data_IF_736425307339
#
_entry.id   IF_736425307339
#
_cell.length_a   1.000
_cell.length_b   1.000
_cell.length_c   1.000
_cell.angle_alpha   90.00
_cell.angle_beta   90.00
_cell.angle_gamma   90.00
#
_symmetry.space_group_name_H-M   'P 1'
#
loop_
_entity.id
_entity.type
_entity.pdbx_description
1 polymer ?
#
# COMPACT_ATOMS: atom_id res chain seq x y z
N UNK A 1 24.01 29.42 2.92
CA UNK A 1 24.52 28.12 2.88
C UNK A 1 23.36 27.36 3.69
N UNK A 2 23.09 26.30 3.51
CA UNK A 2 22.23 24.76 3.79
C UNK A 2 22.81 25.12 5.59
N UNK A 3 21.47 25.92 6.68
CA UNK A 3 21.97 24.94 7.88
C UNK A 3 21.96 23.86 8.06
N UNK A 4 23.21 23.33 8.52
CA UNK A 4 23.16 22.37 9.06
C UNK A 4 22.16 21.68 10.11
N UNK A 5 21.65 20.69 10.03
CA UNK A 5 20.23 20.39 11.10
C UNK A 5 21.37 18.96 12.34
N UNK A 6 20.24 19.12 13.14
CA UNK A 6 20.80 18.20 14.16
C UNK A 6 19.89 16.89 14.46
N UNK A 7 19.91 16.31 14.04
CA UNK A 7 18.70 14.61 14.23
C UNK A 7 18.97 13.98 15.36
N UNK A 8 17.91 13.59 15.75
CA UNK A 8 17.57 12.88 16.80
C UNK A 8 16.85 11.55 16.38
N UNK A 9 17.54 9.96 15.96
CA UNK A 9 16.94 9.16 15.59
C UNK A 9 16.91 7.94 15.98
N UNK A 10 15.39 7.42 16.03
CA UNK A 10 15.21 6.15 17.03
C UNK A 10 15.15 5.20 16.23
N UNK A 11 15.62 3.84 16.77
CA UNK A 11 15.69 2.09 16.27
C UNK A 11 16.71 2.21 14.66
N UNK A 12 17.72 3.28 14.86
CA UNK A 12 18.89 3.75 13.80
C UNK A 12 19.55 1.83 13.34
N UNK A 13 19.59 1.12 14.20
CA UNK A 13 20.48 -0.16 13.81
C UNK A 13 20.36 -0.45 12.58
N UNK A 14 19.17 -1.11 12.10
CA UNK A 14 18.97 -1.64 10.91
C UNK A 14 17.72 -1.30 10.09
N UNK A 15 17.61 -1.36 8.39
CA UNK A 15 16.65 -1.03 7.91
C UNK A 15 16.58 0.43 7.60
N UNK A 16 15.47 1.37 7.26
CA UNK A 16 15.07 2.48 7.38
C UNK A 16 15.47 3.34 8.24
N UNK A 17 15.47 3.44 9.73
CA UNK A 17 16.33 3.74 10.94
C UNK A 17 18.19 3.94 10.56
N UNK A 18 18.39 2.80 10.05
CA UNK A 18 19.80 2.66 9.49
C UNK A 18 20.40 3.52 8.20
N UNK A 19 19.32 3.36 7.18
CA UNK A 19 19.08 3.71 6.16
C UNK A 19 19.40 5.77 6.20
N UNK A 20 18.33 6.51 7.06
CA UNK A 20 18.05 7.44 7.52
C UNK A 20 19.69 8.23 8.22
N UNK A 21 20.24 7.89 9.16
CA UNK A 21 21.08 7.78 9.59
C UNK A 21 22.31 7.92 8.96
N UNK A 22 22.41 7.29 7.40
CA UNK A 22 22.97 7.49 6.86
C UNK A 22 22.98 8.93 5.63
N UNK A 23 21.67 8.64 4.99
CA UNK A 23 21.48 10.05 4.22
C UNK A 23 21.29 11.36 5.04
N UNK A 24 21.34 11.67 6.37
CA UNK A 24 21.22 12.60 7.31
C UNK A 24 22.86 13.14 7.28
N UNK A 25 23.79 12.28 7.89
CA UNK A 25 25.38 12.26 7.91
C UNK A 25 26.08 12.41 6.25
N UNK A 26 25.18 11.92 5.23
CA UNK A 26 25.48 12.59 4.04
C UNK A 26 25.36 13.80 3.45
N UNK A 27 24.38 14.07 3.90
CA UNK A 27 23.78 15.84 3.56
C UNK A 27 24.60 16.67 4.64
N UNK A 28 25.42 16.06 5.14
CA UNK A 28 26.32 16.97 5.77
C UNK A 28 25.45 17.35 7.25
N UNK A 29 24.84 16.60 7.74
CA UNK A 29 24.18 16.88 9.35
C UNK A 29 24.90 16.03 10.56
N UNK A 30 24.16 16.09 11.61
CA UNK A 30 24.49 16.17 12.64
C UNK A 30 23.70 14.76 12.99
N UNK A 31 23.67 13.41 13.73
CA UNK A 31 23.35 12.50 14.36
C UNK A 31 23.29 12.22 15.36
N UNK A 32 22.19 12.17 16.13
CA UNK A 32 22.10 11.34 17.42
C UNK A 32 21.50 10.14 16.68
N UNK A 33 22.04 8.55 16.90
CA UNK A 33 21.68 7.70 16.29
C UNK A 33 21.57 6.85 17.76
N UNK A 34 20.23 6.44 18.04
CA UNK A 34 19.99 5.28 18.95
C UNK A 34 19.47 4.10 18.62
N UNK A 35 20.08 3.33 19.60
CA UNK A 35 19.71 1.91 19.11
C UNK A 35 20.12 0.90 20.55
N UNK A 36 19.29 -0.04 21.01
CA UNK A 36 19.23 -1.21 22.08
C UNK A 36 20.59 -1.31 22.44
N UNK A 37 21.39 -1.38 20.94
CA UNK A 37 22.58 -1.75 21.21
C UNK A 37 23.24 -0.60 20.17
N UNK A 38 24.03 0.17 20.66
CA UNK A 38 24.79 1.36 19.76
C UNK A 38 25.94 0.91 19.37
N UNK A 39 26.31 -0.21 19.69
CA UNK A 39 27.85 -0.55 18.71
C UNK A 39 27.34 -0.54 17.38
N UNK A 40 25.81 -1.18 17.38
CA UNK A 40 25.43 -1.92 15.67
C UNK A 40 25.79 -0.26 14.99
N UNK A 41 26.29 1.00 15.51
CA UNK A 41 26.92 2.15 14.28
C UNK A 41 27.70 2.95 14.69
N UNK A 42 28.81 1.82 14.71
CA UNK A 42 30.18 2.05 14.78
C UNK A 42 30.97 2.66 13.40
N UNK A 43 30.28 1.36 12.09
CA UNK A 43 30.58 2.02 11.17
C UNK A 43 30.55 3.61 10.88
N UNK A 44 29.40 4.02 11.47
CA UNK A 44 29.45 5.23 10.78
C UNK A 44 30.36 6.73 11.36
N UNK A 45 30.63 5.83 12.81
CA UNK A 45 31.45 7.09 13.69
C UNK A 45 33.20 6.89 12.88
N UNK A 46 33.34 5.49 12.14
CA UNK A 46 34.53 5.67 11.58
C UNK A 46 34.63 6.74 10.48
N UNK A 47 33.56 6.98 9.78
CA UNK A 47 33.43 7.85 8.39
C UNK A 47 32.88 9.02 8.67
N UNK A 48 32.30 9.42 9.78
CA UNK A 48 31.49 10.89 9.66
C UNK A 48 32.36 11.51 10.90
N UNK A 49 32.96 10.80 12.36
CA UNK A 49 33.61 11.54 13.30
C UNK A 49 32.45 11.92 14.22
N UNK A 50 33.18 13.17 14.86
CA UNK A 50 32.62 14.03 15.58
C UNK A 50 30.84 14.36 15.16
N UNK A 51 30.35 13.91 13.93
CA UNK A 51 28.75 13.98 13.55
C UNK A 51 27.74 13.20 14.28
N UNK A 52 28.53 12.17 14.65
CA UNK A 52 27.45 11.28 15.37
C UNK A 52 27.80 10.90 16.79
N UNK A 53 26.62 10.91 17.56
CA UNK A 53 26.75 10.45 18.92
C UNK A 53 25.29 9.26 18.89
N UNK A 54 26.25 8.15 18.88
CA UNK A 54 25.80 6.84 19.35
C UNK A 54 25.32 6.27 20.85
N UNK A 55 23.72 6.17 21.33
CA UNK A 55 23.31 6.35 21.74
C UNK A 55 22.32 4.46 22.51
N UNK A 56 22.76 4.09 23.53
CA UNK A 56 21.82 3.34 23.93
C UNK A 56 20.05 3.79 24.21
N UNK A 57 19.32 2.93 23.82
CA UNK A 57 17.89 3.44 24.06
C UNK A 57 16.85 2.40 23.87
N UNK A 58 15.90 2.35 24.98
CA UNK A 58 14.82 1.81 24.35
C UNK A 58 13.46 2.70 24.74
N UNK A 59 12.73 2.66 24.08
CA UNK A 59 11.90 3.93 23.80
C UNK A 59 10.58 3.53 25.14
N UNK A 60 10.49 2.50 25.15
CA UNK A 60 9.61 2.10 26.28
C UNK A 60 10.29 2.68 27.95
N UNK A 61 11.75 2.73 28.32
CA UNK A 61 11.86 3.36 29.27
C UNK A 61 11.68 4.91 29.30
N UNK A 62 11.02 5.24 29.63
CA UNK A 62 10.93 6.75 29.86
C UNK A 62 12.06 7.79 30.30
N UNK A 63 12.71 6.98 31.55
CA UNK A 63 14.08 7.71 32.25
C UNK A 63 15.16 7.55 31.31
N UNK A 64 15.36 6.53 30.55
CA UNK A 64 16.29 6.69 29.35
C UNK A 64 16.30 7.17 28.13
N UNK A 65 14.62 7.59 27.76
CA UNK A 65 14.24 8.74 26.87
C UNK A 65 14.34 9.57 26.99
N UNK A 66 14.11 10.15 28.61
CA UNK A 66 14.34 11.52 29.19
C UNK A 66 15.96 11.77 29.09
N UNK A 67 16.82 10.98 29.78
CA UNK A 67 18.52 10.78 29.69
C UNK A 67 19.37 11.37 28.01
N UNK A 68 18.93 10.14 27.20
CA UNK A 68 18.89 10.01 25.77
C UNK A 68 18.84 11.43 25.21
N UNK A 69 17.61 12.13 25.29
CA UNK A 69 17.44 13.68 25.04
C UNK A 69 18.24 14.67 25.58
N UNK A 70 18.73 14.41 27.17
CA UNK A 70 19.33 15.54 27.80
C UNK A 70 21.09 15.12 27.21
N UNK A 71 21.63 14.01 26.72
CA UNK A 71 22.98 13.90 25.96
C UNK A 71 22.61 14.27 24.84
N UNK A 72 21.74 13.93 24.09
CA UNK A 72 21.73 14.76 22.86
C UNK A 72 22.27 16.30 22.73
N UNK A 73 20.90 16.75 23.81
CA UNK A 73 21.74 18.33 24.01
C UNK A 73 22.65 19.23 24.50
N UNK A 74 23.07 17.95 24.99
CA UNK A 74 24.56 18.43 26.04
C UNK A 74 25.54 18.36 24.92
N UNK A 75 25.50 17.74 24.15
CA UNK A 75 26.89 17.07 23.04
C UNK A 75 26.62 18.12 21.83
N UNK A 76 25.26 18.49 21.43
CA UNK A 76 25.48 19.15 20.16
C UNK A 76 24.71 20.39 19.96
N UNK A 77 24.16 20.73 21.45
CA UNK A 77 23.13 21.81 21.60
C UNK A 77 21.89 22.42 21.43
N UNK A 78 21.70 21.28 20.24
CA UNK A 78 20.05 21.58 20.22
C UNK A 78 19.73 20.64 19.32
N UNK A 79 18.46 20.01 18.89
CA UNK A 79 17.41 19.17 18.38
C UNK A 79 16.61 19.78 16.86
N UNK A 80 17.56 19.37 15.83
CA UNK A 80 16.35 20.08 14.93
C UNK A 80 15.03 19.44 14.21
N UNK A 81 15.76 17.84 14.14
CA UNK A 81 14.63 16.94 13.76
C UNK A 81 14.34 15.91 14.80
N UNK A 82 13.70 15.08 14.81
CA UNK A 82 13.39 14.54 15.76
C UNK A 82 12.75 12.71 15.01
N UNK A 83 12.77 11.97 14.72
CA UNK A 83 12.73 10.78 14.22
C UNK A 83 12.07 9.87 14.94
N UNK A 84 10.67 9.32 14.83
CA UNK A 84 10.48 8.07 16.32
C UNK A 84 10.35 7.15 14.74
N UNK A 85 11.44 6.58 14.76
CA UNK A 85 11.10 5.28 13.78
C UNK A 85 11.50 3.78 14.65
N UNK A 86 11.79 3.53 15.99
CA UNK A 86 11.62 2.76 16.73
C UNK A 86 10.40 1.60 16.60
N UNK A 87 10.38 0.93 16.26
CA UNK A 87 8.95 -0.07 15.75
C UNK A 87 9.27 -1.68 15.19
N UNK A 88 8.50 -2.22 15.62
CA UNK A 88 8.64 -3.67 15.06
C UNK A 88 7.29 -4.61 14.95
N UNK A 89 6.96 -5.32 13.92
CA UNK A 89 5.57 -6.12 14.13
C UNK A 89 5.84 -7.73 14.06
N UNK A 90 5.15 -7.92 14.31
CA UNK A 90 4.95 -9.70 14.60
C UNK A 90 3.31 -10.06 14.17
N UNK A 91 3.55 -10.94 13.68
CA UNK A 91 1.97 -12.01 13.37
C UNK A 91 1.15 -12.88 14.26
N UNK A 92 -0.14 -12.39 14.42
CA UNK A 92 -0.63 -13.18 15.17
C UNK A 92 -2.24 -12.78 15.57
N UNK A 93 -3.38 -14.12 14.96
CA UNK A 93 -4.32 -14.04 15.26
C UNK A 93 -4.92 -13.19 16.54
N UNK A 94 -6.25 -12.82 16.22
CA UNK A 94 -6.69 -11.56 17.40
C UNK A 94 -7.07 -12.24 18.13
N UNK A 95 -7.47 -13.91 18.61
CA UNK A 95 -8.35 -14.67 19.22
C UNK A 95 -6.74 -15.35 20.00
N UNK A 96 -6.11 -16.10 18.89
CA UNK A 96 -5.45 -17.07 19.81
C UNK A 96 -3.37 -16.36 19.61
N UNK A 97 -3.61 -14.91 19.74
CA UNK A 97 -2.52 -14.45 19.88
C UNK A 97 -1.69 -14.11 21.49
N UNK A 98 -0.66 -13.93 21.66
CA UNK A 98 -0.02 -13.78 23.37
C UNK A 98 -0.13 -11.81 23.51
N UNK A 99 -1.21 -12.13 24.41
CA UNK A 99 -1.76 -10.78 25.16
C UNK A 99 -0.42 -9.64 25.64
N UNK A 100 0.82 -10.66 25.77
CA UNK A 100 1.82 -10.16 26.37
C UNK A 100 2.87 -9.30 24.54
N UNK A 101 2.70 -10.00 24.00
CA UNK A 101 3.47 -9.59 22.55
C UNK A 101 2.03 -8.55 21.79
N UNK A 102 1.24 -8.38 22.16
CA UNK A 102 0.25 -7.63 21.43
C UNK A 102 0.80 -5.80 22.43
N UNK A 103 0.21 -6.40 23.78
CA UNK A 103 1.21 -4.89 24.51
C UNK A 103 2.46 -4.93 24.04
N UNK A 104 3.20 -5.75 24.15
CA UNK A 104 4.66 -5.00 23.81
C UNK A 104 5.02 -4.70 22.60
N UNK A 105 3.96 -5.19 21.29
CA UNK A 105 4.24 -4.09 20.72
C UNK A 105 3.68 -2.70 20.19
N UNK A 106 2.34 -2.30 20.81
CA UNK A 106 2.04 -1.58 21.30
C UNK A 106 2.59 -0.09 21.91
N UNK A 107 3.78 -0.76 23.25
CA UNK A 107 4.42 -0.25 23.94
C UNK A 107 5.35 0.87 23.12
N UNK A 108 6.56 -0.19 22.36
CA UNK A 108 6.73 -0.06 21.22
C UNK A 108 6.78 1.23 20.41
N UNK A 109 5.23 0.42 19.59
CA UNK A 109 5.29 1.34 18.36
C UNK A 109 4.24 2.77 18.81
N UNK A 110 3.70 2.45 19.47
CA UNK A 110 3.04 3.66 20.02
C UNK A 110 3.62 4.74 21.43
N UNK A 111 3.43 3.89 22.27
CA UNK A 111 4.10 4.61 23.59
C UNK A 111 5.47 4.96 23.72
N UNK A 112 6.48 4.01 22.77
CA UNK A 112 7.75 4.81 22.17
C UNK A 112 7.64 5.95 21.73
N UNK A 113 6.69 6.20 20.68
CA UNK A 113 6.21 7.08 19.75
C UNK A 113 6.48 8.64 21.01
N UNK A 114 4.81 7.96 21.98
CA UNK A 114 4.56 9.42 22.89
C UNK A 114 5.76 9.39 23.63
N UNK A 115 6.58 8.45 24.20
CA UNK A 115 7.48 9.10 25.05
C UNK A 115 8.76 9.97 24.55
N UNK A 116 9.18 9.67 23.56
CA UNK A 116 10.08 10.52 23.03
C UNK A 116 9.68 11.89 22.43
N UNK A 117 8.50 11.79 22.27
CA UNK A 117 7.48 13.36 21.14
C UNK A 117 7.82 14.09 22.91
N UNK A 118 6.97 13.71 23.81
CA UNK A 118 6.98 14.14 24.99
C UNK A 118 8.32 15.17 25.59
N UNK A 119 9.31 14.01 25.74
CA UNK A 119 10.49 14.48 26.14
C UNK A 119 11.51 15.62 25.10
N UNK A 120 11.02 15.53 24.13
CA UNK A 120 11.46 16.42 23.37
C UNK A 120 10.91 18.13 22.78
N UNK A 121 9.64 17.65 23.10
CA UNK A 121 9.15 19.30 22.89
C UNK A 121 9.33 20.40 23.94
N UNK A 122 10.20 20.24 25.41
CA UNK A 122 10.37 21.03 25.95
C UNK A 122 11.89 22.24 25.37
N UNK A 123 12.80 21.00 24.82
CA UNK A 123 13.55 21.14 23.96
C UNK A 123 13.48 22.59 22.80
N UNK A 124 12.12 21.27 22.00
CA UNK A 124 11.95 22.24 21.05
C UNK A 124 11.14 23.38 20.69
N UNK A 125 10.30 23.82 21.87
CA UNK A 125 9.85 24.89 22.61
C UNK A 125 10.91 25.51 23.02
N UNK A 126 11.65 25.14 23.71
CA UNK A 126 12.72 26.39 24.25
C UNK A 126 13.49 26.97 22.96
N UNK A 127 14.15 26.24 21.97
CA UNK A 127 14.91 26.62 20.92
C UNK A 127 14.29 27.60 19.95
N UNK A 128 12.84 27.69 19.90
CA UNK A 128 11.66 28.09 18.65
C UNK A 128 11.15 27.55 17.69
N UNK A 129 11.43 26.38 17.58
CA UNK A 129 10.69 25.02 16.67
C UNK A 129 11.46 23.64 16.30
N UNK A 130 11.04 23.06 15.69
CA UNK A 130 11.70 22.23 15.12
C UNK A 130 10.96 20.91 14.35
N UNK A 131 11.23 19.83 13.40
CA UNK A 131 10.81 19.19 12.84
C UNK A 131 10.82 17.41 14.01
N UNK A 132 9.17 17.42 13.78
CA UNK A 132 9.02 15.92 14.38
C UNK A 132 8.61 14.88 13.22
N UNK A 133 9.03 14.27 12.82
CA UNK A 133 9.33 12.65 11.44
C UNK A 133 8.77 11.88 12.33
N UNK A 134 7.20 11.24 12.29
CA UNK A 134 6.45 10.39 12.89
C UNK A 134 6.49 8.78 11.87
N UNK A 135 6.86 7.80 12.09
CA UNK A 135 6.72 6.56 11.07
C UNK A 135 5.55 5.88 11.57
N UNK A 136 4.87 5.82 10.79
CA UNK A 136 3.29 5.23 10.65
C UNK A 136 4.07 4.04 9.44
N UNK A 137 2.81 3.60 9.13
CA UNK A 137 3.00 3.06 8.00
C UNK A 137 1.38 3.62 6.82
N UNK A 138 1.33 2.95 5.83
CA UNK A 138 -0.13 2.70 4.78
C UNK A 138 -0.52 1.73 5.33
N UNK A 139 -0.40 0.61 5.84
CA UNK A 139 -1.60 0.04 6.22
C UNK A 139 -1.78 0.22 7.86
N UNK A 140 -1.22 1.35 8.53
CA UNK A 140 -1.86 2.15 9.82
C UNK A 140 -2.65 3.22 9.14
N UNK A 141 -3.04 2.96 7.86
CA UNK A 141 -3.86 4.58 7.45
C UNK A 141 -5.14 3.79 7.18
N UNK A 142 -4.99 2.23 5.97
CA UNK A 142 -5.50 1.87 5.18
C UNK A 142 -6.68 0.85 6.52
N UNK A 143 -6.56 0.37 7.23
CA UNK A 143 -6.67 -0.93 8.18
C UNK A 143 -7.00 -2.25 7.24
N UNK A 144 -7.93 -3.06 7.99
CA UNK A 144 -7.89 -4.73 7.96
C UNK A 144 -7.21 -5.41 7.36
N UNK A 145 -5.69 -5.33 7.78
CA UNK A 145 -4.80 -5.98 7.31
C UNK A 145 -4.95 -7.60 8.25
N UNK A 146 -4.82 -8.68 8.27
CA UNK A 146 -4.98 -9.81 8.95
C UNK A 146 -3.78 -10.15 9.56
N UNK A 147 -4.07 -10.74 10.98
CA UNK A 147 -2.62 -11.21 11.80
C UNK A 147 -1.70 -10.06 12.37
N UNK A 148 -1.69 -8.74 11.88
CA UNK A 148 -0.89 -7.30 12.31
C UNK A 148 -1.71 -6.51 13.04
N UNK A 149 -3.09 -6.81 14.19
CA UNK A 149 -3.68 -5.99 14.50
C UNK A 149 -3.28 -5.04 15.70
N UNK A 150 -2.18 -5.76 16.56
CA UNK A 150 -1.55 -4.95 17.64
C UNK A 150 -0.72 -3.75 16.96
N UNK A 151 0.01 -3.65 15.66
CA UNK A 151 0.81 -3.06 14.80
C UNK A 151 -0.33 -2.12 14.25
N UNK A 152 -0.62 -2.18 13.62
CA UNK A 152 -1.86 -1.67 13.10
C UNK A 152 -2.74 -0.35 13.38
N UNK A 153 -3.41 -0.82 14.66
CA UNK A 153 -3.93 0.04 15.87
C UNK A 153 -3.10 1.26 16.39
N UNK A 154 -1.47 0.36 17.12
CA UNK A 154 -0.34 1.22 17.70
C UNK A 154 0.20 2.38 16.03
N UNK A 155 0.07 2.23 14.98
CA UNK A 155 0.24 3.09 13.83
C UNK A 155 -0.84 3.84 13.58
N UNK A 156 -1.83 3.61 13.73
CA UNK A 156 -3.63 4.43 13.49
C UNK A 156 -3.13 5.36 15.07
N UNK A 157 -2.95 4.96 16.23
CA UNK A 157 -2.97 5.63 17.33
C UNK A 157 -1.91 6.67 17.36
N UNK A 158 -0.65 6.30 16.44
CA UNK A 158 0.27 7.40 15.86
C UNK A 158 -0.37 8.33 15.28
N UNK A 159 -0.96 8.31 14.37
CA UNK A 159 -1.46 9.25 13.10
C UNK A 159 -2.16 10.45 14.00
N UNK A 160 -3.50 9.41 14.69
CA UNK A 160 -4.73 10.14 15.41
C UNK A 160 -3.25 11.77 16.94
N UNK A 161 -1.95 10.88 17.26
CA UNK A 161 -1.71 11.36 18.09
C UNK A 161 -0.70 12.69 17.41
N UNK A 162 -0.55 12.30 16.72
CA UNK A 162 0.94 13.49 15.49
C UNK A 162 -0.05 14.56 14.99
N UNK A 163 -0.85 14.20 14.20
CA UNK A 163 -1.91 15.41 14.78
C UNK A 163 -2.74 16.66 15.66
N UNK A 164 -2.73 15.80 16.59
CA UNK A 164 -3.04 16.49 18.12
C UNK A 164 -1.55 17.14 18.71
N UNK A 165 -0.61 16.69 18.22
CA UNK A 165 0.80 17.26 18.40
C UNK A 165 0.91 18.60 17.49
N UNK A 166 0.51 17.67 16.47
CA UNK A 166 0.78 19.12 15.65
C UNK A 166 0.11 20.21 15.60
N UNK A 167 -1.22 20.19 16.24
CA UNK A 167 -2.02 21.32 16.81
C UNK A 167 -1.46 22.48 17.72
N UNK A 168 -1.44 21.50 18.62
CA UNK A 168 -1.33 21.87 20.15
C UNK A 168 0.77 22.67 20.20
N UNK A 169 1.21 22.14 19.35
CA UNK A 169 3.03 22.50 19.72
C UNK A 169 3.32 23.72 18.54
N UNK A 170 2.35 23.74 17.56
CA UNK A 170 2.51 25.33 16.25
C UNK A 170 2.46 26.26 16.64
N UNK A 171 2.07 26.73 17.93
CA UNK A 171 2.51 27.96 18.60
C UNK A 171 3.95 28.39 18.69
N UNK A 172 4.73 27.35 19.11
CA UNK A 172 6.13 26.56 19.63
C UNK A 172 7.05 26.85 18.46
N UNK A 173 6.54 26.54 16.67
CA UNK A 173 6.69 26.56 15.46
C UNK A 173 7.35 24.68 15.34
N UNK A 174 6.95 24.25 16.21
CA UNK A 174 6.75 22.55 16.03
C UNK A 174 6.01 22.54 14.55
N UNK A 175 6.98 21.80 13.97
CA UNK A 175 6.33 21.01 12.42
C UNK A 175 6.04 19.37 12.96
N UNK A 176 5.18 19.03 12.07
CA UNK A 176 4.61 17.58 12.65
C UNK A 176 4.63 16.89 11.21
N UNK A 177 5.78 15.52 10.77
CA UNK A 177 5.65 14.55 9.47
C UNK A 177 5.25 13.65 9.75
N UNK A 178 4.34 12.71 9.20
CA UNK A 178 3.72 11.72 9.68
C UNK A 178 4.15 10.50 7.93
N UNK A 179 5.51 9.87 8.38
CA UNK A 179 5.66 9.06 7.43
C UNK A 179 4.94 7.33 6.84
N UNK A 180 4.28 7.40 5.77
CA UNK A 180 3.53 6.56 5.71
C UNK A 180 4.10 5.30 4.54
N UNK A 181 4.89 4.68 5.04
CA UNK A 181 5.70 3.70 4.03
C UNK A 181 5.10 2.46 3.85
N UNK A 182 5.41 1.96 2.13
CA UNK A 182 5.08 0.29 1.71
C UNK A 182 6.33 -0.42 2.94
N UNK A 183 6.10 -1.84 2.30
CA UNK A 183 6.85 -2.45 2.35
C UNK A 183 8.03 -2.27 1.97
N UNK A 184 9.34 -1.90 3.07
CA UNK A 184 10.48 -2.38 2.77
C UNK A 184 11.74 -3.02 2.59
N UNK A 185 12.58 -3.55 2.20
CA UNK A 185 13.45 -4.50 1.99
C UNK A 185 14.09 -4.34 3.80
N UNK A 186 13.76 -5.15 4.57
CA UNK A 186 14.35 -5.30 5.56
C UNK A 186 15.25 -6.34 5.35
N UNK A 187 16.59 -6.44 5.56
CA UNK A 187 17.63 -7.39 5.60
C UNK A 187 17.61 -8.56 5.46
N UNK A 188 17.51 -9.30 4.59
CA UNK A 188 17.51 -10.71 4.32
C UNK A 188 18.02 -11.80 6.21
N UNK A 189 19.16 -10.98 6.72
CA UNK A 189 19.53 -11.84 8.10
C UNK A 189 19.00 -11.59 9.13
N UNK A 190 17.84 -10.75 9.42
CA UNK A 190 16.44 -10.95 10.06
C UNK A 190 15.71 -9.91 10.25
N UNK A 191 14.44 -11.00 10.05
CA UNK A 191 13.09 -10.31 10.77
C UNK A 191 12.88 -10.39 11.51
N UNK A 192 13.06 -9.71 12.48
CA UNK A 192 12.35 -9.50 13.84
C UNK A 192 11.15 -10.07 14.56
N UNK A 193 10.12 -9.94 13.20
CA UNK A 193 9.18 -10.17 13.44
C UNK A 193 8.69 -11.91 13.58
N UNK A 194 8.51 -11.91 14.66
CA UNK A 194 7.86 -13.45 15.06
C UNK A 194 6.49 -13.38 14.45
N UNK A 195 6.29 -14.20 13.85
CA UNK A 195 5.03 -15.26 13.09
C UNK A 195 4.34 -16.12 14.44
N UNK A 196 3.88 -16.09 14.77
CA UNK A 196 2.99 -17.06 16.03
C UNK A 196 1.91 -17.73 15.23
N UNK A 197 1.80 -18.76 16.01
CA UNK A 197 1.58 -20.49 15.02
C UNK A 197 -0.09 -19.39 14.89
N UNK A 198 -0.60 -19.82 13.46
CA UNK A 198 -1.68 -19.83 12.66
C UNK A 198 -2.23 -20.99 12.86
N UNK A 199 -3.64 -20.62 13.47
CA UNK A 199 -4.85 -22.17 13.34
C UNK A 199 -5.40 -22.37 12.02
N UNK A 200 -5.70 -23.20 11.71
CA UNK A 200 -6.57 -24.09 10.45
C UNK A 200 -7.37 -23.19 9.92
N UNK A 201 -8.08 -22.47 11.18
CA UNK A 201 -9.49 -21.43 10.54
C UNK A 201 -8.65 -20.32 10.29
N UNK A 202 -7.99 -19.89 10.89
CA UNK A 202 -7.27 -18.72 10.40
C UNK A 202 -6.44 -18.68 8.69
N UNK A 203 -6.29 -19.67 8.16
CA UNK A 203 -5.36 -20.30 7.07
C UNK A 203 -6.06 -19.07 5.90
N UNK A 204 -7.07 -19.00 5.97
CA UNK A 204 -7.87 -18.41 4.65
C UNK A 204 -7.77 -17.05 4.37
N UNK A 205 -6.97 -16.31 5.84
CA UNK A 205 -6.90 -14.93 6.14
C UNK A 205 -5.81 -14.67 6.14
N UNK A 206 -4.86 -15.40 7.18
CA UNK A 206 -3.54 -14.56 7.75
C UNK A 206 -2.48 -15.81 6.96
N UNK A 207 -2.80 -16.97 6.56
CA UNK A 207 -2.32 -17.85 6.68
C UNK A 207 -1.83 -17.34 4.57
N UNK A 208 -2.90 -17.14 4.15
CA UNK A 208 -2.83 -16.35 2.62
C UNK A 208 -2.02 -15.27 2.91
N UNK A 209 -2.48 -14.58 3.62
CA UNK A 209 -1.09 -13.21 3.92
C UNK A 209 0.14 -13.14 3.93
N UNK A 210 0.25 -14.32 4.64
CA UNK A 210 1.86 -14.81 4.54
C UNK A 210 2.28 -15.05 3.90
N UNK A 211 1.45 -16.10 2.60
CA UNK A 211 2.20 -16.47 1.52
C UNK A 211 1.86 -15.53 0.31
N UNK A 212 1.41 -14.30 0.60
CA UNK A 212 1.48 -13.40 -0.54
C UNK A 212 2.95 -12.78 -0.17
N UNK A 213 2.90 -12.83 1.23
CA UNK A 213 4.16 -12.02 1.76
C UNK A 213 5.63 -12.43 1.66
N UNK A 214 5.57 -13.39 1.60
CA UNK A 214 6.73 -14.40 1.61
C UNK A 214 7.45 -14.66 0.32
N UNK A 215 6.77 -14.38 -0.88
CA UNK A 215 7.35 -14.90 -2.55
C UNK A 215 7.23 -13.40 -2.96
N UNK A 216 6.72 -12.13 -2.26
CA UNK A 216 6.57 -10.74 -2.86
C UNK A 216 8.29 -10.24 -3.13
N UNK A 217 8.93 -9.70 -3.76
CA UNK A 217 10.22 -8.78 -3.34
C UNK A 217 9.78 -7.70 -2.73
N UNK A 218 10.55 -7.22 -2.13
CA UNK A 218 10.54 -6.01 -1.75
C UNK A 218 10.59 -4.20 -2.62
N UNK A 219 8.90 -3.46 -2.62
CA UNK A 219 8.89 -3.09 -3.23
C UNK A 219 9.51 -1.82 -2.92
N UNK A 220 9.57 -1.65 -1.41
CA UNK A 220 10.67 -0.31 -0.93
C UNK A 220 12.24 0.36 -1.26
N UNK A 221 12.60 0.79 -1.71
CA UNK A 221 13.82 1.14 -1.14
C UNK A 221 14.01 2.15 -0.33
N UNK A 222 14.90 1.41 1.30
CA UNK A 222 14.84 2.72 2.02
C UNK A 222 15.81 3.48 2.32
N UNK A 223 17.24 3.32 1.32
CA UNK A 223 18.08 4.20 0.75
C UNK A 223 17.42 5.52 0.34
N UNK A 224 16.26 5.14 -0.66
CA UNK A 224 15.44 5.82 -1.17
C UNK A 224 14.83 7.12 -0.35
N UNK A 225 14.01 6.32 0.12
CA UNK A 225 12.88 6.74 1.50
C UNK A 225 13.81 7.44 2.26
N UNK A 226 14.61 7.35 2.56
CA UNK A 226 15.90 8.09 3.81
C UNK A 226 16.19 9.34 3.07
N UNK A 227 16.33 9.29 1.97
CA UNK A 227 16.90 11.03 0.78
C UNK A 227 15.91 11.15 0.53
N UNK A 228 14.47 11.04 0.73
CA UNK A 228 13.26 11.78 0.22
C UNK A 228 12.79 12.53 1.56
N UNK A 229 12.92 11.72 2.94
CA UNK A 229 12.79 12.33 4.18
C UNK A 229 13.45 12.97 4.33
N UNK A 230 15.03 13.43 3.97
CA UNK A 230 15.87 14.24 4.51
C UNK A 230 16.04 15.32 3.58
N UNK A 231 15.77 15.36 2.07
CA UNK A 231 15.17 16.70 1.39
C UNK A 231 13.83 17.01 2.09
N UNK A 232 13.12 16.24 2.15
CA UNK A 232 11.75 16.86 2.62
C UNK A 232 10.97 17.72 4.04
N UNK A 233 12.10 17.39 4.90
CA UNK A 233 12.56 17.74 6.21
C UNK A 233 13.15 19.46 6.20
N UNK A 234 13.87 19.61 5.12
CA UNK A 234 14.62 21.29 4.54
C UNK A 234 14.01 21.75 3.57
N UNK A 235 12.47 21.35 3.78
CA UNK A 235 11.47 22.12 3.20
C UNK A 235 10.90 23.43 3.94
N UNK A 236 10.44 24.69 3.33
CA UNK A 236 9.67 25.63 4.26
C UNK A 236 8.32 25.45 4.47
N UNK A 237 7.45 24.86 3.95
CA UNK A 237 6.29 23.79 3.92
C UNK A 237 6.41 21.93 3.95
N UNK A 238 5.86 21.60 5.19
CA UNK A 238 5.99 20.07 4.82
C UNK A 238 4.14 19.81 4.71
N UNK A 239 3.85 18.49 4.18
CA UNK A 239 2.83 18.11 4.09
C UNK A 239 3.22 17.82 5.66
N UNK A 240 1.42 17.28 6.22
CA UNK A 240 1.52 16.60 7.34
C UNK A 240 1.50 15.05 7.23
N UNK A 241 1.27 14.32 6.49
CA UNK A 241 1.76 12.90 5.51
C UNK A 241 2.20 12.68 4.66
N UNK A 242 3.17 11.59 4.51
CA UNK A 242 4.20 11.28 3.49
C UNK A 242 4.22 9.92 2.50
N UNK A 243 3.34 9.90 1.61
CA UNK A 243 3.47 8.22 1.44
C UNK A 243 4.72 8.21 0.85
N UNK A 244 5.41 6.58 0.96
CA UNK A 244 6.53 6.21 0.34
C UNK A 244 6.18 5.10 -0.56
N UNK A 245 6.39 4.72 -1.50
CA UNK A 245 6.37 3.66 -2.44
C UNK A 245 5.14 3.40 -2.93
N UNK A 246 5.00 2.60 -4.40
CA UNK A 246 4.09 2.98 -5.31
C UNK A 246 2.83 1.99 -4.42
N UNK A 247 2.55 1.14 -3.94
CA UNK A 247 1.63 0.11 -3.24
C UNK A 247 0.85 1.24 -2.00
N UNK A 248 2.15 2.01 -1.35
CA UNK A 248 1.50 3.17 0.15
C UNK A 248 0.14 3.97 -0.50
N UNK A 249 0.96 4.40 -2.23
CA UNK A 249 0.25 5.69 -2.68
C UNK A 249 -1.15 4.97 -3.32
N UNK A 250 -0.78 3.92 -4.01
CA UNK A 250 -2.28 2.95 -4.51
C UNK A 250 -3.31 2.80 -3.36
N UNK A 251 -2.99 1.64 -2.17
CA UNK A 251 -4.14 1.50 -1.42
C UNK A 251 -4.45 2.90 -0.44
N UNK A 252 -3.46 3.83 -0.09
CA UNK A 252 -4.25 5.13 0.13
C UNK A 252 -5.40 6.01 -0.13
N UNK A 253 -5.16 6.11 -1.79
CA UNK A 253 -5.97 6.75 -2.05
C UNK A 253 -7.24 6.39 -2.63
N UNK A 254 -6.87 4.49 -3.43
CA UNK A 254 -8.60 3.79 -3.31
C UNK A 254 -8.99 4.26 -2.01
N UNK A 255 -8.33 4.02 -0.55
CA UNK A 255 -9.27 3.55 0.44
C UNK A 255 -9.76 5.07 0.81
N UNK A 256 -9.15 6.30 0.46
CA UNK A 256 -9.65 7.62 0.94
C UNK A 256 -10.88 7.74 -0.12
N UNK A 257 -10.60 7.01 -1.47
CA UNK A 257 -12.18 7.54 -1.98
C UNK A 257 -13.37 6.80 -1.78
N UNK A 258 -13.00 5.13 -1.24
CA UNK A 258 -14.06 4.34 -0.19
C UNK A 258 -14.41 5.18 0.70
N UNK A 259 -13.65 6.01 1.45
CA UNK A 259 -14.39 6.47 2.95
C UNK A 259 -14.68 7.27 2.67
N UNK A 260 -14.50 8.57 1.32
CA UNK A 260 -15.87 9.22 0.90
C UNK A 260 -17.07 8.94 0.48
N UNK A 261 -16.83 7.78 -0.78
CA UNK A 261 -18.30 7.26 -1.05
C UNK A 261 -19.24 6.71 0.18
N UNK A 262 -18.56 6.07 1.11
CA UNK A 262 -19.11 5.31 2.22
C UNK A 262 -19.59 6.67 2.88
N UNK A 263 -19.35 7.57 3.28
CA UNK A 263 -19.84 8.62 4.22
C UNK A 263 -20.65 9.78 3.47
N UNK A 264 -20.67 9.60 2.14
CA UNK A 264 -21.58 10.25 1.21
C UNK A 264 -22.69 9.52 0.80
N UNK A 265 -22.15 8.49 1.16
CA UNK A 265 -23.60 7.10 0.63
C UNK A 265 -24.84 7.43 2.62
N UNK A 266 -24.09 7.56 3.38
CA UNK A 266 -24.71 7.18 4.99
C UNK A 266 -24.59 9.19 5.03
N UNK A 267 -24.77 9.84 4.38
CA UNK A 267 -24.49 11.48 4.80
C UNK A 267 -25.83 11.90 5.16
N UNK A 268 -27.21 11.54 4.80
CA UNK A 268 -28.33 12.22 5.41
C UNK A 268 -28.52 11.56 6.56
N UNK A 269 -28.28 10.28 6.74
CA UNK A 269 -28.45 9.27 8.13
C UNK A 269 -27.53 10.15 8.80
N UNK A 270 -26.27 10.22 8.96
CA UNK A 270 -25.42 10.47 9.61
C UNK A 270 -25.82 12.13 10.73
N UNK A 271 -26.57 12.44 9.31
CA UNK A 271 -26.65 14.02 9.48
C UNK A 271 -28.28 14.30 10.51
N UNK A 272 -28.55 13.21 9.86
CA UNK A 272 -30.28 13.47 10.55
C UNK A 272 -30.49 13.32 12.47
N UNK A 273 -28.74 12.46 13.16
CA UNK A 273 -28.88 12.87 14.37
C UNK A 273 -28.46 14.55 15.38
N UNK A 274 -28.35 15.41 14.11
CA UNK A 274 -28.64 16.78 14.72
C UNK A 274 -29.49 17.09 15.52
N UNK A 275 -29.66 18.30 16.42
CA UNK A 275 -30.86 18.52 17.20
C UNK A 275 -31.63 18.86 16.25
N UNK A 276 -31.77 19.45 15.37
CA UNK A 276 -32.24 20.63 14.48
C UNK A 276 -32.87 19.40 13.32
N UNK A 277 -32.24 18.33 13.22
CA UNK A 277 -32.29 18.06 11.54
C UNK A 277 -33.63 16.83 11.44
N UNK A 278 -34.26 16.78 10.48
CA UNK A 278 -35.37 15.69 10.56
C UNK A 278 -35.19 14.40 10.35
N UNK A 279 -35.49 13.87 11.50
CA UNK A 279 -35.92 12.42 12.39
C UNK A 279 -37.02 11.47 12.56
N UNK A 280 -37.22 10.55 11.58
CA UNK A 280 -35.60 9.86 11.12
C UNK A 280 -35.84 9.72 9.43
N UNK A 281 -34.79 9.78 9.21
CA UNK A 281 -34.72 9.74 7.83
C UNK A 281 -34.51 8.06 7.17
N UNK A 282 -34.65 7.73 5.89
CA UNK A 282 -34.59 6.43 5.39
C UNK A 282 -32.74 6.06 5.16
N UNK A 283 -33.04 4.59 5.68
CA UNK A 283 -31.66 3.84 5.40
C UNK A 283 -31.01 4.02 4.23
N UNK A 284 -30.30 4.03 3.80
CA UNK A 284 -29.78 3.81 2.34
C UNK A 284 -30.08 1.83 1.77
N UNK A 285 -30.11 1.65 1.11
CA UNK A 285 -30.62 0.38 0.48
C UNK A 285 -29.72 -0.67 0.59
N UNK A 286 -29.83 -1.98 0.90
CA UNK A 286 -29.01 -2.73 0.84
C UNK A 286 -28.94 -3.64 -0.63
N UNK A 287 -28.90 -2.46 -1.48
CA UNK A 287 -28.30 -2.90 -2.85
C UNK A 287 -26.97 -3.09 -2.63
N UNK A 288 -26.46 -4.14 -2.73
CA UNK A 288 -25.09 -4.58 -2.39
C UNK A 288 -24.11 -3.74 -3.27
N UNK A 289 -23.90 -2.32 -3.21
CA UNK A 289 -23.68 -1.00 -3.89
C UNK A 289 -23.26 0.03 -2.61
N UNK A 290 -23.45 -0.86 -1.22
CA UNK A 290 -23.02 0.15 -0.50
C UNK A 290 -22.10 -0.66 0.64
N UNK A 291 -20.59 -0.03 0.13
CA UNK A 291 -19.57 -0.25 1.62
C UNK A 291 -19.07 -1.39 2.04
N UNK A 292 -20.04 -2.13 2.31
CA UNK A 292 -19.68 -3.40 3.10
C UNK A 292 -19.33 -5.06 2.62
N UNK A 293 -18.34 -5.39 1.87
CA UNK A 293 -18.47 -7.00 1.59
C UNK A 293 -16.81 -7.24 2.29
N UNK A 294 -16.18 -6.79 3.69
CA UNK A 294 -15.09 -8.22 3.63
C UNK A 294 -16.71 -9.47 4.03
N UNK A 295 -16.87 -10.46 2.69
CA UNK A 295 -16.93 -11.53 3.08
C UNK A 295 -16.71 -12.26 1.89
N UNK A 296 -16.06 -13.80 1.92
CA UNK A 296 -15.93 -14.99 1.08
C UNK A 296 -17.45 -15.47 1.08
N UNK A 297 -17.59 -16.05 -0.35
CA UNK A 297 -18.66 -16.26 -0.96
C UNK A 297 -19.75 -17.46 -0.27
N UNK A 298 -21.10 -17.25 -0.65
CA UNK A 298 -22.31 -18.19 -0.51
C UNK A 298 -23.60 -17.82 -1.22
N UNK A 299 -23.82 -19.03 -1.78
CA UNK A 299 -24.93 -18.98 -3.04
C UNK A 299 -26.44 -18.33 -2.60
N UNK A 300 -26.90 -17.87 -3.76
CA UNK A 300 -27.91 -18.23 -4.00
C UNK A 300 -28.22 -17.78 -5.56
N UNK A 301 -29.04 -18.38 -6.17
CA UNK A 301 -29.55 -18.68 -7.89
C UNK A 301 -30.86 -17.44 -8.20
N UNK A 302 -30.41 -17.07 -9.22
CA UNK A 302 -32.07 -16.58 -9.89
C UNK A 302 -32.38 -15.81 -11.47
N UNK A 303 -31.07 -15.30 -11.89
CA UNK A 303 -31.28 -14.86 -13.53
C UNK A 303 -29.35 -14.99 -13.63
N UNK A 304 -28.94 -15.57 -14.77
CA UNK A 304 -27.46 -15.47 -15.20
C UNK A 304 -27.02 -14.34 -15.09
N UNK A 305 -26.47 -13.74 -13.75
CA UNK A 305 -25.88 -12.65 -12.82
C UNK A 305 -24.55 -12.63 -13.22
N UNK A 306 -23.65 -11.70 -14.37
CA UNK A 306 -22.31 -11.50 -14.85
C UNK A 306 -21.80 -11.08 -13.58
N UNK A 307 -21.03 -12.17 -12.90
CA UNK A 307 -20.16 -11.50 -12.17
C UNK A 307 -18.71 -10.50 -12.28
N UNK A 308 -18.42 -9.49 -11.86
CA UNK A 308 -17.43 -8.50 -12.01
C UNK A 308 -16.19 -9.12 -11.49
N UNK A 309 -15.12 -8.52 -12.02
CA UNK A 309 -13.69 -9.09 -11.38
C UNK A 309 -13.78 -8.90 -10.12
N UNK A 310 -13.02 -9.74 -9.39
CA UNK A 310 -12.42 -9.12 -7.62
C UNK A 310 -11.50 -8.66 -7.81
N UNK A 311 -11.09 -8.22 -8.70
CA UNK A 311 -9.82 -6.99 -8.88
C UNK A 311 -10.39 -5.45 -9.22
N UNK A 312 -10.41 -4.55 -8.57
CA UNK A 312 -10.83 -3.72 -8.13
C UNK A 312 -10.67 -2.87 -9.08
N UNK A 313 -9.46 -2.77 -9.80
CA UNK A 313 -9.61 -1.71 -10.98
C UNK A 313 -9.94 -2.27 -12.19
N UNK A 314 -10.09 -4.15 -12.45
CA UNK A 314 -11.05 -4.20 -13.40
C UNK A 314 -12.15 -4.23 -13.40
N UNK A 315 -12.97 -4.49 -12.20
CA UNK A 315 -14.44 -4.06 -11.73
C UNK A 315 -14.63 -2.70 -12.38
N UNK A 316 -14.07 -1.70 -11.32
CA UNK A 316 -14.57 -0.09 -11.99
C UNK A 316 -14.40 0.19 -13.28
N UNK A 317 -13.42 -0.42 -14.36
CA UNK A 317 -13.47 -0.24 -15.67
C UNK A 317 -14.56 -1.04 -16.20
N UNK A 318 -14.75 -2.44 -16.14
CA UNK A 318 -16.05 -2.92 -16.41
C UNK A 318 -17.50 -1.92 -16.31
N UNK A 319 -17.60 -1.53 -14.70
CA UNK A 319 -18.63 -0.91 -14.74
C UNK A 319 -18.52 0.31 -15.30
N UNK A 320 -17.33 1.14 -15.29
CA UNK A 320 -17.67 2.53 -16.17
C UNK A 320 -18.07 2.14 -18.03
N UNK A 321 -18.06 0.84 -18.30
CA UNK A 321 -18.11 0.42 -20.10
C UNK A 321 -19.31 -0.14 -19.77
N UNK A 322 -20.10 -0.61 -18.33
CA UNK A 322 -21.48 -0.71 -18.15
C UNK A 322 -22.73 0.23 -18.15
N UNK A 323 -22.00 1.07 -17.43
CA UNK A 323 -22.46 2.50 -17.19
C UNK A 323 -22.72 3.49 -18.52
N UNK A 324 -21.55 3.43 -18.79
CA UNK A 324 -21.67 4.58 -20.39
C UNK A 324 -22.12 3.19 -21.48
N UNK A 325 -22.76 2.45 -21.40
CA UNK A 325 -23.20 1.45 -22.58
C UNK A 325 -22.36 1.47 -23.51
N UNK A 326 -20.72 1.83 -23.47
CA UNK A 326 -19.75 1.80 -24.75
C UNK A 326 -18.22 1.61 -24.14
N UNK A 327 -17.90 1.17 -25.11
CA UNK A 327 -15.88 0.83 -25.08
C UNK A 327 -15.54 2.14 -25.57
N UNK A 328 -16.15 3.02 -26.57
CA UNK A 328 -15.95 4.14 -27.11
C UNK A 328 -15.09 5.05 -26.07
N UNK A 329 -13.90 5.49 -26.59
CA UNK A 329 -12.90 6.25 -25.65
C UNK A 329 -12.56 5.67 -24.26
N UNK A 330 -13.04 4.59 -24.34
CA UNK A 330 -12.26 3.78 -22.94
C UNK A 330 -10.86 3.10 -23.48
N UNK A 331 -9.37 3.68 -22.30
CA UNK A 331 -8.41 3.01 -22.91
C UNK A 331 -7.68 2.76 -21.74
N UNK A 332 -6.86 1.35 -21.91
CA UNK A 332 -5.79 0.81 -21.28
C UNK A 332 -4.91 1.17 -21.53
N UNK A 333 -4.00 1.76 -20.91
CA UNK A 333 -2.45 1.77 -21.07
C UNK A 333 -2.44 2.78 -22.02
N UNK A 334 -3.34 3.85 -22.38
CA UNK A 334 -3.12 4.32 -24.04
C UNK A 334 -3.70 3.84 -25.91
N UNK A 335 -4.35 2.96 -25.14
CA UNK A 335 -4.69 1.48 -26.04
C UNK A 335 -6.23 1.66 -25.95
N UNK A 336 -6.89 1.38 -26.81
CA UNK A 336 -8.62 1.01 -27.20
C UNK A 336 -8.83 0.04 -26.38
N UNK A 337 -10.21 -0.48 -26.13
CA UNK A 337 -9.81 -1.89 -25.20
C UNK A 337 -11.85 -2.19 -25.58
N UNK A 338 -11.67 -3.69 -25.28
CA UNK A 338 -12.90 -4.61 -25.99
C UNK A 338 -13.54 -5.41 -24.47
N UNK A 339 -14.89 -5.47 -24.74
CA UNK A 339 -15.26 -6.12 -23.49
C UNK A 339 -16.03 -7.38 -23.84
N UNK A 340 -15.06 -8.08 -22.95
CA UNK A 340 -15.67 -9.65 -23.45
C UNK A 340 -16.38 -10.45 -21.91
N UNK A 341 -17.57 -10.73 -22.32
CA UNK A 341 -18.43 -11.76 -21.47
C UNK A 341 -17.85 -12.95 -21.71
N UNK A 342 -17.29 -13.70 -20.30
CA UNK A 342 -17.03 -15.45 -20.72
C UNK A 342 -17.68 -16.04 -19.80
N UNK A 343 -18.11 -17.54 -19.96
CA UNK A 343 -18.47 -18.41 -18.73
C UNK A 343 -17.40 -19.08 -18.11
N UNK A 344 -17.07 -18.69 -16.67
CA UNK A 344 -16.16 -19.89 -16.44
C UNK A 344 -15.70 -21.17 -15.76
N UNK A 345 -14.77 -21.32 -16.16
CA UNK A 345 -14.19 -23.02 -16.73
C UNK A 345 -14.95 -23.74 -15.56
N UNK A 346 -14.75 -23.28 -14.24
CA UNK A 346 -14.89 -24.28 -13.23
C UNK A 346 -16.39 -23.79 -12.71
N UNK A 347 -16.77 -22.79 -12.57
CA UNK A 347 -18.08 -21.83 -11.66
C UNK A 347 -19.30 -21.83 -13.23
N UNK A 348 -19.31 -22.33 -13.97
CA UNK A 348 -19.47 -22.16 -15.15
C UNK A 348 -20.62 -20.56 -15.07
N UNK A 349 -20.73 -19.30 -14.36
CA UNK A 349 -20.92 -18.23 -14.28
C UNK A 349 -20.30 -17.19 -15.15
N UNK A 350 -21.31 -16.49 -15.37
CA UNK A 350 -20.77 -15.46 -16.65
C UNK A 350 -19.75 -14.55 -16.11
N UNK A 351 -18.50 -13.62 -16.85
CA UNK A 351 -17.56 -12.84 -16.17
C UNK A 351 -17.23 -11.88 -17.19
N UNK A 352 -17.37 -10.87 -16.79
CA UNK A 352 -16.73 -9.77 -17.48
C UNK A 352 -14.80 -9.76 -17.79
N UNK A 353 -13.88 -9.66 -19.04
CA UNK A 353 -13.30 -9.43 -19.17
C UNK A 353 -12.57 -8.38 -19.92
N UNK A 354 -11.96 -6.99 -19.71
CA UNK A 354 -11.44 -5.93 -20.43
C UNK A 354 -10.38 -6.55 -21.32
N UNK A 355 -10.22 -6.40 -22.68
CA UNK A 355 -8.96 -6.94 -23.24
C UNK A 355 -8.35 -5.45 -23.69
N UNK A 356 -7.22 -5.39 -24.21
CA UNK A 356 -7.02 -4.63 -25.68
C UNK A 356 -7.32 -5.10 -26.85
N UNK A 357 -8.14 -3.77 -27.80
CA UNK A 357 -8.87 -4.26 -28.81
C UNK A 357 -7.84 -4.33 -30.11
N UNK A 358 -7.97 -5.35 -30.46
CA UNK A 358 -7.24 -5.94 -31.51
C UNK A 358 -7.90 -6.49 -32.56
N UNK A 359 -8.58 -5.43 -33.55
CA UNK A 359 -9.41 -6.11 -34.69
C UNK A 359 -8.86 -5.65 -36.36
N UNK A 360 -9.22 -6.73 -37.08
CA UNK A 360 -8.95 -6.84 -38.53
C UNK A 360 -10.72 -7.62 -38.68
N UNK A 361 -11.12 -6.67 -39.66
CA UNK A 361 -12.10 -7.46 -40.71
C UNK A 361 -13.05 -8.04 -39.87
N UNK A 362 -13.63 -7.26 -38.77
CA UNK A 362 -14.40 -7.81 -37.71
C UNK A 362 -14.03 -9.46 -37.30
N UNK A 363 -13.08 -9.89 -37.23
CA UNK A 363 -12.21 -10.68 -35.94
C UNK A 363 -11.69 -10.11 -35.20
N UNK A 364 -11.39 -10.28 -34.14
CA UNK A 364 -10.84 -10.30 -32.85
C UNK A 364 -9.59 -10.78 -32.60
N UNK A 365 -8.59 -10.16 -31.84
CA UNK A 365 -7.62 -11.54 -31.51
C UNK A 365 -6.97 -10.85 -30.10
N UNK A 366 -7.72 -11.90 -28.96
CA UNK A 366 -7.28 -11.50 -27.55
C UNK A 366 -6.12 -12.37 -26.86
N UNK A 367 -5.09 -11.64 -26.61
CA UNK A 367 -3.92 -12.27 -25.94
C UNK A 367 -3.76 -12.48 -24.55
N UNK A 368 -3.55 -13.92 -24.25
CA UNK A 368 -3.77 -14.43 -23.00
C UNK A 368 -2.60 -14.46 -22.01
N UNK A 369 -1.86 -12.88 -21.75
CA UNK A 369 -0.82 -12.60 -20.94
C UNK A 369 -1.74 -11.79 -19.74
N UNK A 370 -0.25 -11.99 -18.78
CA UNK A 370 -0.18 -11.20 -17.66
C UNK A 370 1.18 -10.65 -17.59
N UNK A 371 1.74 -9.01 -18.80
CA UNK A 371 2.74 -9.18 -18.69
C UNK A 371 3.77 -9.29 -19.01
N UNK A 372 3.40 -10.72 -19.36
CA UNK A 372 4.94 -12.04 -19.52
C UNK A 372 4.87 -12.82 -18.11
N UNK A 373 4.34 -12.80 -17.28
CA UNK A 373 3.99 -13.72 -16.13
C UNK A 373 4.11 -15.29 -16.85
N UNK A 374 4.87 -16.24 -16.10
CA UNK A 374 5.16 -17.69 -16.07
C UNK A 374 3.82 -17.69 -16.20
N UNK A 375 2.32 -17.62 -15.51
CA UNK A 375 1.05 -18.60 -15.55
C UNK A 375 0.18 -17.63 -16.54
N UNK A 376 -0.53 -17.94 -16.86
CA UNK A 376 -1.83 -18.13 -17.95
C UNK A 376 -2.66 -17.26 -16.87
N UNK A 377 -3.54 -16.05 -17.69
CA UNK A 377 -4.85 -15.46 -16.77
C UNK A 377 -5.66 -16.20 -16.74
N UNK A 378 -6.87 -16.51 -15.30
CA UNK A 378 -7.35 -17.29 -15.30
C UNK A 378 -8.54 -17.59 -16.38
N UNK A 379 -8.76 -16.24 -17.24
CA UNK A 379 -10.01 -16.53 -18.47
C UNK A 379 -9.39 -17.41 -19.37
N UNK A 380 -8.08 -17.25 -19.44
CA UNK A 380 -7.60 -18.73 -20.75
C UNK A 380 -8.28 -19.72 -20.53
N UNK A 381 -8.21 -20.18 -19.06
CA UNK A 381 -8.95 -21.53 -19.07
C UNK A 381 -10.58 -21.24 -19.67
N UNK A 382 -11.06 -20.21 -19.20
CA UNK A 382 -12.04 -20.02 -19.39
C UNK A 382 -12.75 -20.44 -20.58
N UNK A 383 -11.94 -19.84 -21.66
CA UNK A 383 -12.22 -19.70 -22.86
C UNK A 383 -11.50 -21.01 -23.72
N UNK A 384 -10.83 -22.22 -23.43
CA UNK A 384 -10.64 -23.11 -23.90
C UNK A 384 -11.61 -23.91 -23.53
N UNK A 385 -12.45 -23.99 -21.97
CA UNK A 385 -13.50 -24.66 -21.91
C UNK A 385 -15.14 -24.05 -22.78
N UNK A 386 -15.10 -23.46 -23.13
CA UNK A 386 -16.33 -22.35 -23.36
C UNK A 386 -15.84 -21.23 -24.63
N UNK A 387 -15.90 -21.76 -25.58
CA UNK A 387 -15.23 -21.16 -26.93
C UNK A 387 -16.63 -19.98 -27.76
N UNK A 388 -17.39 -20.29 -26.98
CA UNK A 388 -18.44 -19.11 -27.26
C UNK A 388 -18.84 -18.20 -26.26
N UNK A 389 -18.36 -17.07 -27.01
CA UNK A 389 -18.07 -15.70 -26.41
C UNK A 389 -18.94 -14.53 -26.61
N UNK A 390 -19.19 -13.63 -25.47
CA UNK A 390 -19.57 -11.98 -26.58
C UNK A 390 -18.89 -11.37 -25.97
N UNK A 391 -18.88 -10.14 -27.41
CA UNK A 391 -17.52 -9.21 -27.31
C UNK A 391 -18.55 -7.85 -27.31
N UNK A 392 -18.37 -6.86 -26.75
CA UNK A 392 -18.86 -5.81 -27.00
C UNK A 392 -17.22 -4.91 -27.32
N UNK A 393 -17.64 -4.09 -28.82
CA UNK A 393 -16.87 -3.16 -29.05
C UNK A 393 -17.48 -1.85 -29.47
N UNK A 394 -17.37 -0.57 -28.91
CA UNK A 394 -18.41 0.26 -28.50
C UNK A 394 -19.41 0.26 -28.04
N UNK A 395 -20.57 0.52 -28.92
CA UNK A 395 -21.85 0.32 -28.90
C UNK A 395 -22.68 -1.05 -29.16
N UNK A 396 -21.55 -2.11 -30.22
CA UNK A 396 -22.16 -2.74 -30.85
C UNK A 396 -21.77 -4.25 -29.76
N UNK A 397 -22.67 -5.37 -29.83
CA UNK A 397 -22.25 -6.46 -29.36
C UNK A 397 -22.82 -7.27 -29.90
N UNK A 398 -21.83 -8.28 -30.51
CA UNK A 398 -21.60 -9.45 -30.95
C UNK A 398 -21.27 -10.99 -30.72
N UNK A 399 -21.80 -11.78 -31.21
CA UNK A 399 -21.23 -13.33 -30.75
C UNK A 399 -19.89 -13.75 -31.38
N UNK A 400 -19.18 -14.71 -30.94
CA UNK A 400 -17.87 -15.20 -31.63
C UNK A 400 -17.46 -16.44 -31.30
N UNK A 401 -16.36 -17.29 -31.71
CA UNK A 401 -16.25 -18.25 -31.11
C UNK A 401 -14.99 -18.22 -31.05
N UNK A 402 -14.34 -18.44 -30.29
CA UNK A 402 -12.70 -18.26 -29.66
C UNK A 402 -11.51 -19.50 -30.35
N UNK A 403 -10.83 -19.37 -31.38
CA UNK A 403 -10.02 -20.61 -31.27
C UNK A 403 -8.18 -20.05 -31.07
N UNK A 404 -7.87 -21.21 -30.65
CA UNK A 404 -6.24 -20.44 -30.49
C UNK A 404 -5.21 -20.53 -31.66
N UNK A 405 -4.99 -19.25 -32.26
CA UNK A 405 -4.03 -19.25 -33.54
C UNK A 405 -3.00 -20.35 -33.47
N UNK A 406 -2.45 -20.36 -34.47
CA UNK A 406 -1.08 -21.27 -34.22
C UNK A 406 -0.49 -20.92 -36.15
N UNK A 407 0.98 -20.96 -35.85
CA UNK A 407 1.67 -20.98 -37.37
C UNK A 407 2.11 -19.59 -38.06
N UNK A 408 1.11 -19.23 -38.78
CA UNK A 408 0.91 -17.90 -39.89
C UNK A 408 0.34 -17.23 -39.64
N UNK A 409 -1.07 -18.09 -39.21
CA UNK A 409 -1.86 -17.33 -38.64
C UNK A 409 -1.87 -16.24 -37.50
N UNK A 410 -0.73 -17.05 -36.33
CA UNK A 410 -0.80 -16.43 -34.70
C UNK A 410 0.17 -15.50 -35.36
N UNK A 411 1.52 -15.93 -36.31
CA UNK A 411 2.44 -14.44 -36.33
C UNK A 411 1.69 -13.34 -36.78
N UNK A 412 1.09 -13.66 -37.67
CA UNK A 412 0.40 -12.11 -38.66
C UNK A 412 -0.27 -11.89 -37.21
N UNK A 413 -1.73 -12.42 -36.55
CA UNK A 413 -2.30 -11.18 -35.48
C UNK A 413 -1.34 -10.68 -34.38
N UNK A 414 -0.15 -11.84 -34.37
CA UNK A 414 1.22 -11.16 -33.42
C UNK A 414 1.26 -10.03 -33.26
N UNK A 415 1.25 -9.37 -35.10
CA UNK A 415 2.23 -8.15 -35.12
C UNK A 415 0.87 -7.30 -35.45
N UNK A 416 -0.14 -7.33 -35.49
CA UNK A 416 -1.48 -6.43 -35.22
C UNK A 416 -1.58 -6.38 -34.29
N UNK A 417 -1.41 -7.23 -33.07
CA UNK A 417 -1.47 -7.40 -31.58
C UNK A 417 -0.48 -5.79 -31.16
N UNK A 418 0.78 -6.19 -31.65
CA UNK A 418 2.38 -5.11 -31.33
C UNK A 418 1.71 -3.72 -31.97
N UNK A 419 1.21 -3.64 -32.89
CA UNK A 419 0.80 -2.15 -33.52
C UNK A 419 -0.27 -1.72 -32.42
N UNK A 420 -1.67 -2.50 -31.99
CA UNK A 420 -2.30 -2.14 -31.26
C UNK A 420 -2.06 -1.77 -29.96
N UNK A 421 -1.09 -2.22 -29.66
CA UNK A 421 -0.52 -2.16 -28.35
C UNK A 421 1.19 -2.59 -28.21
N UNK A 422 1.88 -1.76 -27.92
CA UNK A 422 3.56 -2.00 -28.44
C UNK A 422 3.74 -2.82 -27.24
N UNK A 423 3.60 -2.41 -26.08
CA UNK A 423 3.83 -3.59 -24.77
C UNK A 423 3.97 -4.90 -25.16
N UNK A 424 3.16 -5.16 -26.09
CA UNK A 424 3.42 -6.79 -26.01
C UNK A 424 5.01 -7.63 -26.87
N UNK A 425 5.39 -6.34 -27.30
CA UNK A 425 6.61 -6.92 -27.65
C UNK A 425 7.48 -7.20 -26.60
N UNK A 426 7.41 -6.27 -25.43
CA UNK A 426 8.52 -6.07 -24.24
C UNK A 426 7.63 -7.84 -23.29
N UNK A 427 6.71 -8.25 -23.30
CA UNK A 427 5.88 -9.42 -22.86
C UNK A 427 6.82 -10.85 -23.01
N UNK A 428 6.70 -10.70 -24.75
CA UNK A 428 7.65 -12.19 -24.82
C UNK A 428 9.02 -12.04 -24.26
N UNK A 429 9.36 -10.74 -24.47
CA UNK A 429 11.08 -10.56 -23.70
C UNK A 429 10.69 -11.31 -22.34
N UNK A 430 9.96 -10.95 -21.70
CA UNK A 430 9.90 -11.63 -20.29
C UNK A 430 9.55 -12.84 -19.82
N UNK A 431 9.04 -13.52 -20.77
CA UNK A 431 8.68 -15.42 -20.53
C UNK A 431 9.40 -16.02 -21.75
N UNK A 432 9.76 -16.88 -21.27
CA UNK A 432 10.05 -18.39 -22.47
C UNK A 432 8.95 -18.86 -22.75
N UNK A 433 8.01 -19.05 -21.86
CA UNK A 433 6.27 -18.98 -22.00
C UNK A 433 6.02 -19.16 -23.36
N UNK A 434 5.25 -19.73 -24.59
CA UNK A 434 4.09 -19.86 -25.36
C UNK A 434 2.80 -18.63 -24.75
N UNK A 435 2.39 -18.06 -24.96
CA UNK A 435 1.95 -16.74 -24.79
C UNK A 435 0.48 -17.23 -25.78
N UNK A 436 -0.68 -18.07 -25.08
CA UNK A 436 -1.69 -17.76 -26.15
C UNK A 436 -2.42 -16.52 -26.82
N UNK A 437 -2.65 -16.70 -28.09
CA UNK A 437 -3.25 -15.65 -28.70
C UNK A 437 -4.46 -16.43 -29.42
N UNK A 438 -6.19 -16.01 -28.85
CA UNK A 438 -7.18 -16.69 -29.54
C UNK A 438 -7.85 -15.54 -30.67
N UNK A 439 -8.06 -15.91 -31.73
CA UNK A 439 -9.02 -15.07 -32.94
C UNK A 439 -9.94 -15.59 -32.24
N UNK A 440 -11.03 -14.62 -32.66
CA UNK A 440 -12.53 -14.34 -32.46
C UNK A 440 -13.30 -14.18 -33.64
N UNK A 441 -13.89 -15.53 -34.21
CA UNK A 441 -14.59 -15.42 -35.06
C UNK A 441 -15.78 -15.13 -35.03
N UNK A 442 -16.64 -14.35 -35.96
CA UNK A 442 -18.09 -13.92 -36.16
C UNK A 442 -19.05 -15.03 -35.90
N UNK A 443 -20.10 -15.35 -34.98
CA UNK A 443 -21.03 -16.59 -35.26
C UNK A 443 -22.04 -16.01 -36.52
#
# INVERSE_FOLDING_TARGET
MVQRQTWFITGSSRGLGRALVRAALEAGDRVVGTARRPEQLAEFAESHGERLLALALDVTDTRAVHAAVADAVGHFGRIDVVVNNAGYLNVAPIETGDDEDFRAQFETNFWGVYNVSKAVIPQLRAQGGGVVVQFSSARGRVGGVPGVASYQAAKFAVDGFSRALAAETAPFGVKVLTVEPSYFATDATGSSMTVHRIPSEYEPTIGAMLERGGGTPPVGDPVRAAEIVVRVVKREHLPTHLLLGVNAVEMSLDYSRRQIEEATTWEQVSRSAGVSEPYPVALPSDSADSADSVDDPGDADGDEAVELSPRDHVRAQTQQILASGTTEGMEMLGSPVVLLTLRGAKSGKLRYTVVMRVEHEGRYAVIASRQGAQDHPTWYYNIKAHPEIRLQDGTVTGSFVAREAEGAERAEWWQRAERAFPSYREYRGRTDRHIPLFVLDPK
#
